data_IF_431580669941
#
_entry.id   IF_431580669941
#
_cell.length_a   1.000
_cell.length_b   1.000
_cell.length_c   1.000
_cell.angle_alpha   90.00
_cell.angle_beta   90.00
_cell.angle_gamma   90.00
#
_symmetry.space_group_name_H-M   'P 1'
#
loop_
_entity.id
_entity.type
_entity.pdbx_description
1 polymer ?
#
# COMPACT_ATOMS: atom_id res chain seq x y z
N UNK A 1 11.63 -20.29 19.77
CA UNK A 1 12.21 -19.65 18.43
C UNK A 1 11.08 -19.02 18.07
N UNK A 2 11.10 -17.27 18.27
CA UNK A 2 10.42 -16.89 17.36
C UNK A 2 10.37 -16.94 16.08
N UNK A 3 9.80 -17.05 14.94
CA UNK A 3 10.08 -17.39 13.48
C UNK A 3 10.01 -15.69 13.16
N UNK A 4 10.80 -15.29 12.39
CA UNK A 4 10.78 -14.04 12.17
C UNK A 4 10.91 -13.96 10.31
N UNK A 5 9.51 -12.81 10.94
CA UNK A 5 9.02 -12.99 9.08
C UNK A 5 9.93 -12.71 7.94
N UNK A 6 9.62 -13.68 6.86
CA UNK A 6 10.43 -13.53 5.94
C UNK A 6 9.90 -12.95 5.11
N UNK A 7 10.88 -11.58 4.98
CA UNK A 7 10.39 -10.68 3.48
C UNK A 7 11.30 -10.87 2.40
N UNK A 8 11.80 -11.74 2.24
CA UNK A 8 12.68 -11.90 1.35
C UNK A 8 11.86 -12.92 0.06
N UNK A 9 11.20 -13.73 0.78
CA UNK A 9 10.15 -14.30 -0.22
C UNK A 9 9.05 -13.47 -0.41
N UNK A 10 8.93 -13.26 -1.92
CA UNK A 10 8.31 -12.51 -2.41
C UNK A 10 6.87 -13.28 -3.26
N UNK A 11 5.77 -13.91 -2.33
CA UNK A 11 4.54 -14.96 -3.01
C UNK A 11 4.10 -14.88 -4.23
N UNK A 12 3.12 -15.20 -4.90
CA UNK A 12 2.52 -15.00 -5.29
C UNK A 12 0.90 -15.64 -5.06
N UNK A 13 0.12 -14.55 -4.87
CA UNK A 13 -1.24 -14.49 -3.66
C UNK A 13 -2.15 -14.95 -4.96
N UNK A 14 -3.27 -15.68 -4.85
CA UNK A 14 -4.26 -16.10 -5.86
C UNK A 14 -5.88 -15.52 -5.25
N UNK A 15 -6.03 -14.44 -5.24
CA UNK A 15 -7.53 -14.05 -4.91
C UNK A 15 -8.58 -14.46 -5.98
N UNK A 16 -10.09 -13.95 -6.17
CA UNK A 16 -10.92 -13.86 -6.86
C UNK A 16 -10.83 -13.05 -8.18
N UNK A 17 -10.87 -12.08 -8.00
CA UNK A 17 -10.63 -10.94 -8.55
C UNK A 17 -9.21 -10.60 -8.72
N UNK A 18 -8.18 -10.32 -8.08
CA UNK A 18 -6.85 -10.01 -8.21
C UNK A 18 -5.66 -10.83 -8.38
N UNK A 19 -4.47 -11.11 -8.26
CA UNK A 19 -3.32 -11.68 -7.94
C UNK A 19 -2.37 -10.68 -7.75
N UNK A 20 -2.09 -11.07 -6.62
CA UNK A 20 -0.87 -10.09 -5.85
C UNK A 20 0.80 -11.01 -6.00
N UNK A 21 2.15 -10.34 -7.24
CA UNK A 21 2.84 -10.94 -7.33
C UNK A 21 4.08 -10.20 -6.98
N UNK A 22 5.40 -10.71 -6.69
CA UNK A 22 6.45 -9.88 -7.07
C UNK A 22 6.49 -9.02 -8.41
N UNK A 23 6.64 -7.77 -8.43
CA UNK A 23 6.91 -6.92 -9.45
C UNK A 23 8.11 -7.48 -10.59
N UNK A 24 7.69 -7.13 -12.10
CA UNK A 24 8.70 -7.34 -13.11
C UNK A 24 8.42 -6.11 -13.64
N UNK A 25 9.76 -6.55 -14.77
CA UNK A 25 10.39 -5.02 -15.19
C UNK A 25 9.44 -4.61 -16.38
N UNK A 26 8.57 -5.49 -16.93
CA UNK A 26 7.01 -4.72 -17.62
C UNK A 26 6.11 -3.99 -16.44
N UNK A 27 6.36 -4.09 -15.64
CA UNK A 27 5.53 -3.57 -14.58
C UNK A 27 5.92 -1.88 -14.64
N UNK A 28 6.78 -1.57 -14.67
CA UNK A 28 7.69 -0.43 -14.34
C UNK A 28 7.06 0.97 -15.05
N UNK A 29 6.66 1.08 -16.06
CA UNK A 29 6.43 2.09 -17.29
C UNK A 29 4.57 2.06 -16.28
N UNK A 30 3.96 0.69 -16.29
CA UNK A 30 2.50 0.88 -15.94
C UNK A 30 2.48 1.95 -14.73
N UNK A 31 3.38 1.64 -13.84
CA UNK A 31 3.38 2.15 -11.95
C UNK A 31 3.95 3.22 -12.66
N UNK A 32 4.78 3.72 -13.13
CA UNK A 32 5.17 4.77 -13.70
C UNK A 32 4.12 6.30 -13.46
N UNK A 33 3.08 5.63 -14.61
CA UNK A 33 1.72 6.01 -14.75
C UNK A 33 0.88 6.20 -13.86
N UNK A 34 0.66 5.54 -12.89
CA UNK A 34 -0.27 5.15 -11.81
C UNK A 34 0.52 6.10 -10.83
N UNK A 35 1.75 6.19 -10.46
CA UNK A 35 2.39 7.43 -9.42
C UNK A 35 2.27 8.54 -9.94
N UNK A 36 1.92 8.73 -11.27
CA UNK A 36 1.65 10.42 -12.07
C UNK A 36 0.66 10.94 -12.03
N UNK A 37 -0.59 9.61 -11.44
CA UNK A 37 -2.14 10.05 -11.38
C UNK A 37 -2.07 11.14 -10.08
N UNK A 38 -2.86 12.59 -10.49
CA UNK A 38 -3.14 13.48 -9.21
C UNK A 38 -3.77 12.60 -7.88
N UNK A 39 -4.50 12.37 -8.44
CA UNK A 39 -5.00 10.97 -6.94
C UNK A 39 -4.22 10.32 -6.02
N UNK A 40 -3.45 9.88 -6.54
CA UNK A 40 -2.69 8.81 -6.13
C UNK A 40 -0.90 9.93 -5.57
N UNK A 41 -0.79 11.05 -6.24
CA UNK A 41 0.19 11.72 -5.21
C UNK A 41 -0.38 12.67 -4.30
N UNK A 42 -1.89 12.93 -4.71
CA UNK A 42 -2.58 13.69 -3.18
C UNK A 42 -2.55 12.60 -1.77
N UNK A 43 -3.43 11.62 -2.13
CA UNK A 43 -3.53 10.47 -1.32
C UNK A 43 -2.47 9.87 -0.55
N UNK A 44 -1.45 9.45 -1.58
CA UNK A 44 -0.28 9.51 -0.54
C UNK A 44 0.74 10.07 -0.12
N UNK A 45 0.19 11.36 -0.07
CA UNK A 45 1.31 12.92 0.59
C UNK A 45 2.54 12.58 -0.50
N UNK A 46 2.65 12.17 -1.72
CA UNK A 46 3.72 12.97 -2.33
C UNK A 46 4.24 14.66 -2.38
N UNK A 47 2.62 14.98 -2.84
CA UNK A 47 2.82 16.14 -3.08
C UNK A 47 2.04 17.20 -1.86
N UNK A 48 2.43 18.62 -1.69
CA UNK A 48 1.58 19.60 -1.04
C UNK A 48 0.34 20.51 -1.72
N UNK A 49 0.34 20.51 -2.99
CA UNK A 49 -0.56 21.19 -3.26
C UNK A 49 -0.85 20.59 -5.21
N UNK A 50 -2.02 21.73 -5.74
CA UNK A 50 -2.73 20.82 -6.70
C UNK A 50 -1.25 21.14 -7.78
N UNK A 51 -0.68 22.03 -8.01
CA UNK A 51 0.11 22.23 -8.57
C UNK A 51 1.18 21.45 -8.75
N UNK A 52 2.14 20.86 -7.77
CA UNK A 52 2.83 19.85 -7.66
C UNK A 52 2.07 18.47 -8.13
N UNK A 53 0.97 18.11 -8.04
CA UNK A 53 0.19 16.97 -8.34
C UNK A 53 -0.23 16.98 -10.11
N UNK A 54 -0.02 18.19 -10.48
CA UNK A 54 -0.18 18.32 -11.99
C UNK A 54 1.13 18.50 -12.58
N UNK A 55 1.94 18.71 -12.29
CA UNK A 55 3.36 18.73 -12.52
C UNK A 55 3.93 17.31 -12.87
N UNK A 56 4.36 16.95 -14.22
CA UNK A 56 5.25 15.99 -14.47
C UNK A 56 6.22 15.76 -14.06
N UNK A 57 6.91 14.42 -13.53
CA UNK A 57 8.06 14.25 -13.18
C UNK A 57 9.29 14.63 -13.58
N UNK A 58 10.29 15.22 -12.88
CA UNK A 58 11.17 15.18 -13.84
C UNK A 58 12.21 13.60 -14.26
N UNK A 59 13.01 14.43 -15.42
CA UNK A 59 13.63 12.65 -15.65
C UNK A 59 14.75 12.22 -14.77
N UNK A 60 15.07 12.86 -14.14
CA UNK A 60 15.89 12.13 -12.91
C UNK A 60 15.18 11.33 -11.67
N UNK A 61 13.33 12.41 -11.21
CA UNK A 61 12.88 11.80 -10.39
C UNK A 61 12.46 9.83 -11.37
N UNK A 62 12.07 10.27 -12.17
CA UNK A 62 11.80 9.66 -13.34
C UNK A 62 12.57 7.94 -13.00
N UNK A 63 13.49 7.93 -13.51
CA UNK A 63 15.36 7.32 -13.14
C UNK A 63 15.52 6.80 -11.90
N UNK A 64 14.65 7.30 -10.87
CA UNK A 64 15.12 7.18 -9.24
C UNK A 64 13.39 5.72 -9.32
N UNK A 65 12.73 6.01 -9.49
CA UNK A 65 11.13 5.47 -9.99
C UNK A 65 11.84 4.20 -10.46
N UNK A 66 11.94 4.16 -11.66
CA UNK A 66 12.70 2.63 -12.02
C UNK A 66 13.86 2.13 -11.54
N UNK A 67 14.42 2.74 -10.79
CA UNK A 67 15.79 2.09 -10.35
C UNK A 67 14.73 1.32 -9.16
N UNK A 68 14.54 1.91 -8.22
CA UNK A 68 13.26 1.59 -7.39
C UNK A 68 12.58 0.20 -7.51
N UNK A 69 11.99 0.05 -8.72
CA UNK A 69 10.99 -0.79 -9.21
C UNK A 69 11.71 -1.82 -10.14
N UNK A 70 13.26 -1.73 -10.07
CA UNK A 70 14.13 -2.57 -10.64
C UNK A 70 14.60 -3.72 -9.49
N UNK A 71 14.72 -3.47 -7.92
CA UNK A 71 15.56 -3.65 -6.87
C UNK A 71 14.53 -3.83 -6.07
N UNK A 72 13.20 -3.19 -5.66
CA UNK A 72 12.75 -3.67 -4.27
C UNK A 72 12.50 -5.25 -4.30
N UNK A 73 12.45 -5.89 -5.54
CA UNK A 73 11.86 -7.18 -4.44
C UNK A 73 13.41 -7.84 -3.71
N UNK A 74 14.30 -7.21 -4.32
CA UNK A 74 15.75 -7.88 -3.30
C UNK A 74 15.80 -7.26 -1.77
N UNK A 75 15.05 -5.90 -1.52
CA UNK A 75 15.04 -5.83 -0.28
C UNK A 75 14.28 -7.15 1.06
N UNK A 76 15.06 -6.53 1.88
CA UNK A 76 14.86 -8.11 3.02
C UNK A 76 14.17 -6.96 4.27
N UNK A 77 13.61 -6.61 4.05
CA UNK A 77 12.96 -5.26 5.61
C UNK A 77 11.57 -4.61 4.95
N UNK A 78 11.04 -5.40 3.56
CA UNK A 78 9.68 -5.29 3.10
C UNK A 78 9.02 -6.16 2.29
N UNK A 79 8.00 -6.04 2.12
CA UNK A 79 6.96 -7.20 1.27
C UNK A 79 6.67 -5.93 0.48
N UNK A 80 6.75 -5.69 -0.83
CA UNK A 80 5.75 -5.16 -2.01
C UNK A 80 5.56 -6.02 -2.79
N UNK A 81 3.99 -6.10 -3.19
CA UNK A 81 3.10 -6.79 -4.35
C UNK A 81 2.48 -6.13 -5.20
N UNK A 82 2.94 -6.21 -6.26
CA UNK A 82 1.80 -5.69 -7.53
C UNK A 82 0.72 -6.22 -7.47
N UNK A 83 -0.50 -5.34 -7.74
CA UNK A 83 -2.05 -5.75 -7.54
C UNK A 83 -2.42 -6.07 -9.06
N UNK A 84 -2.48 -6.88 -9.90
CA UNK A 84 -3.03 -7.09 -11.20
C UNK A 84 -4.84 -7.41 -11.21
N UNK A 85 -5.79 -6.89 -11.88
CA UNK A 85 -6.76 -7.23 -11.85
C UNK A 85 -6.82 -8.44 -13.18
N UNK A 86 -7.47 -9.40 -12.67
CA UNK A 86 -7.29 -10.74 -13.19
C UNK A 86 -8.07 -10.59 -14.74
N UNK A 87 -9.55 -9.68 -14.78
CA UNK A 87 -10.09 -9.66 -15.98
C UNK A 87 -9.06 -8.92 -16.74
N UNK A 88 -8.40 -8.07 -16.77
CA UNK A 88 -7.87 -7.13 -17.52
C UNK A 88 -6.39 -7.85 -17.78
N UNK A 89 -5.77 -8.90 -16.58
CA UNK A 89 -4.33 -8.91 -16.78
C UNK A 89 -3.34 -7.84 -16.52
N UNK A 90 -3.89 -6.52 -16.32
CA UNK A 90 -2.91 -5.42 -15.85
C UNK A 90 -2.87 -5.26 -14.96
N UNK A 91 -1.71 -4.40 -14.49
CA UNK A 91 -1.02 -4.20 -12.95
C UNK A 91 -2.09 -2.78 -12.91
N UNK A 92 -2.89 -2.94 -11.42
CA UNK A 92 -3.27 -1.44 -11.06
C UNK A 92 -2.89 -0.92 -9.98
N UNK A 93 -1.85 -1.35 -9.51
CA UNK A 93 -1.57 -0.44 -8.33
C UNK A 93 -0.71 -1.91 -7.58
N UNK A 94 -0.10 -1.06 -6.33
CA UNK A 94 0.48 -2.30 -5.28
C UNK A 94 0.10 -2.63 -4.05
N UNK A 95 0.40 -3.26 -3.26
CA UNK A 95 0.53 -3.55 -1.72
C UNK A 95 1.33 -3.45 -0.71
N UNK A 96 2.45 -3.15 0.20
CA UNK A 96 3.39 -2.92 0.74
C UNK A 96 2.99 -3.41 2.21
N UNK A 97 3.94 -4.40 2.82
CA UNK A 97 4.85 -4.43 4.10
C UNK A 97 5.55 -3.65 4.33
N UNK A 98 6.23 -2.49 5.14
CA UNK A 98 7.11 -2.02 5.89
C UNK A 98 7.23 -1.46 6.84
N UNK A 99 8.81 -0.81 7.19
CA UNK A 99 8.76 -0.91 8.75
C UNK A 99 8.52 -1.95 10.02
N UNK A 100 8.70 -2.86 9.52
CA UNK A 100 8.76 -4.12 10.46
C UNK A 100 9.47 -3.70 12.02
N UNK A 101 9.20 -3.77 12.90
CA UNK A 101 9.50 -3.95 14.45
C UNK A 101 9.61 -5.02 15.21
N UNK A 102 10.55 -5.44 15.22
CA UNK A 102 10.94 -7.22 15.74
C UNK A 102 10.67 -7.52 16.88
N UNK A 103 10.66 -5.92 17.82
CA UNK A 103 10.19 -6.28 19.02
C UNK A 103 8.86 -6.46 19.22
N UNK A 104 7.79 -5.47 18.68
CA UNK A 104 6.62 -5.34 18.66
C UNK A 104 6.10 -6.72 17.27
N UNK A 105 6.82 -7.40 16.50
CA UNK A 105 6.55 -7.79 15.87
C UNK A 105 5.40 -7.47 14.88
N UNK A 106 5.60 -6.20 14.27
CA UNK A 106 4.49 -5.24 13.98
C UNK A 106 5.21 -4.63 12.48
N UNK A 107 4.04 -4.73 11.55
CA UNK A 107 4.54 -3.60 10.04
C UNK A 107 3.64 -2.53 10.03
N UNK A 108 4.00 -1.15 8.99
CA UNK A 108 2.74 -0.36 8.52
C UNK A 108 2.63 -1.38 6.96
N UNK A 109 1.42 -1.00 6.64
CA UNK A 109 0.62 -1.41 5.66
C UNK A 109 0.28 -0.21 5.05
N UNK A 110 1.11 -0.18 3.68
CA UNK A 110 0.30 0.79 2.65
C UNK A 110 -0.26 0.26 1.10
N UNK A 111 -1.50 0.35 1.18
CA UNK A 111 -2.21 0.21 -0.73
C UNK A 111 -2.31 1.82 -1.55
N UNK A 112 -1.63 1.67 -2.67
CA UNK A 112 -2.27 2.35 -3.65
C UNK A 112 -2.65 1.62 -5.04
N UNK A 113 -3.87 2.23 -5.42
CA UNK A 113 -4.94 1.80 -6.75
C UNK A 113 -4.85 3.09 -7.61
N UNK A 114 -3.90 2.60 -8.51
CA UNK A 114 -4.36 4.10 -9.90
C UNK A 114 -5.91 3.39 -10.39
N UNK A 115 -6.10 4.45 -10.92
CA UNK A 115 -7.50 4.74 -11.99
C UNK A 115 -8.41 3.82 -12.54
N UNK A 116 -7.66 2.66 -13.04
CA UNK A 116 -8.20 1.66 -13.83
C UNK A 116 -8.67 0.34 -12.54
N UNK A 117 -8.02 0.60 -11.38
CA UNK A 117 -8.65 -0.38 -10.65
C UNK A 117 -10.02 0.10 -9.66
N UNK A 118 -9.67 1.64 -9.30
CA UNK A 118 -11.00 1.76 -8.63
C UNK A 118 -12.49 1.90 -8.34
N UNK A 119 -13.14 1.49 -7.53
CA UNK A 119 -14.27 1.64 -7.33
C UNK A 119 -14.91 0.19 -7.99
N UNK A 120 -13.87 -1.03 -7.80
CA UNK A 120 -14.28 -2.55 -8.33
C UNK A 120 -14.28 -3.42 -7.40
N UNK A 121 -13.87 -2.99 -5.95
CA UNK A 121 -13.66 -4.27 -4.95
C UNK A 121 -12.51 -4.56 -5.05
N UNK A 122 -11.01 -4.10 -5.95
CA UNK A 122 -10.25 -4.75 -6.28
C UNK A 122 -9.12 -4.40 -4.64
N UNK A 123 -9.32 -3.63 -4.45
CA UNK A 123 -8.24 -2.96 -3.56
C UNK A 123 -8.69 -3.44 -1.65
N UNK A 124 -9.85 -3.61 -1.95
CA UNK A 124 -10.17 -4.73 -0.94
C UNK A 124 -9.79 -6.35 -0.56
N UNK A 125 -10.23 -6.38 -2.02
CA UNK A 125 -9.69 -7.77 -1.80
C UNK A 125 -8.12 -8.22 -2.16
N UNK A 126 -7.70 -6.99 -2.83
CA UNK A 126 -6.04 -7.15 -2.36
C UNK A 126 -5.98 -6.86 -1.09
N UNK A 127 -6.28 -6.08 -0.41
CA UNK A 127 -5.97 -5.88 1.48
C UNK A 127 -6.28 -7.12 2.10
N UNK A 128 -7.51 -7.42 2.14
CA UNK A 128 -7.29 -9.26 2.62
C UNK A 128 -6.99 -10.41 2.56
N UNK A 129 -6.30 -10.36 0.95
CA UNK A 129 -5.37 -11.33 0.70
C UNK A 129 -4.00 -11.17 0.91
N UNK A 130 -3.63 -9.96 1.35
CA UNK A 130 -2.29 -9.26 1.80
C UNK A 130 -2.38 -9.62 3.65
N UNK A 131 -3.17 -9.20 3.96
CA UNK A 131 -3.65 -9.40 5.58
C UNK A 131 -3.70 -11.13 6.53
N UNK A 132 -4.55 -11.90 5.20
CA UNK A 132 -4.22 -13.29 5.42
C UNK A 132 -2.40 -13.33 5.44
N UNK A 133 -2.14 -13.42 4.02
CA UNK A 133 -1.10 -13.65 4.27
C UNK A 133 0.32 -13.64 5.67
N UNK A 134 0.06 -12.06 6.06
CA UNK A 134 0.92 -11.18 7.04
C UNK A 134 0.25 -12.15 8.34
N UNK A 135 -0.37 -12.34 8.71
CA UNK A 135 -1.21 -12.91 9.51
C UNK A 135 -0.80 -14.37 9.82
N UNK A 136 -0.89 -15.19 8.95
CA UNK A 136 -1.30 -16.44 8.77
C UNK A 136 0.15 -17.22 8.26
N UNK A 137 0.66 -16.11 7.57
CA UNK A 137 2.57 -16.99 6.73
C UNK A 137 3.16 -16.56 8.00
N UNK A 138 3.21 -14.41 7.67
CA UNK A 138 4.09 -14.29 8.52
C UNK A 138 3.71 -14.48 9.89
N UNK A 139 3.00 -14.43 10.80
CA UNK A 139 2.86 -14.36 12.18
C UNK A 139 2.69 -13.29 12.73
N UNK A 140 2.71 -11.92 11.91
CA UNK A 140 2.51 -10.79 12.50
C UNK A 140 1.76 -11.06 13.24
N UNK A 141 2.16 -9.97 14.86
CA UNK A 141 1.10 -9.56 16.29
C UNK A 141 0.28 -8.65 15.39
N UNK A 142 0.84 -7.54 14.78
CA UNK A 142 -0.23 -6.04 14.65
C UNK A 142 0.42 -5.39 13.31
N UNK A 143 -0.84 -5.41 12.07
CA UNK A 143 -0.52 -4.34 11.65
C UNK A 143 -1.06 -2.98 11.63
N UNK A 144 -0.23 -2.48 11.06
CA UNK A 144 -0.93 -0.36 11.51
C UNK A 144 -0.39 0.17 10.27
N UNK A 145 -1.79 1.08 10.04
CA UNK A 145 -1.42 1.99 8.71
C UNK A 145 -1.77 3.48 9.15
N UNK A 146 -1.47 4.52 8.45
CA UNK A 146 -2.36 5.84 8.35
C UNK A 146 -2.58 6.48 7.49
N UNK A 147 -3.62 7.15 7.59
CA UNK A 147 -4.57 7.35 6.36
C UNK A 147 -4.81 9.06 6.61
N UNK A 148 -4.73 9.77 5.79
CA UNK A 148 -5.28 11.14 5.94
C UNK A 148 -7.03 11.42 5.86
N UNK A 149 -7.52 12.04 6.27
CA UNK A 149 -8.48 12.28 6.78
C UNK A 149 -9.47 12.74 5.57
N UNK A 150 -8.48 12.95 4.40
CA UNK A 150 -9.56 13.61 3.20
C UNK A 150 -9.37 12.22 2.08
N UNK A 151 -9.02 10.83 2.46
CA UNK A 151 -9.26 9.66 1.96
C UNK A 151 -10.30 8.45 2.56
N UNK A 152 -11.53 9.25 2.17
CA UNK A 152 -12.68 8.61 2.95
C UNK A 152 -12.59 6.99 2.38
N UNK A 153 -12.14 7.07 0.94
CA UNK A 153 -12.47 5.60 -0.16
C UNK A 153 -10.95 4.77 0.62
N UNK A 154 -10.14 5.01 0.85
CA UNK A 154 -8.99 4.40 2.00
C UNK A 154 -9.51 3.83 3.03
N UNK A 155 -10.30 4.94 3.77
CA UNK A 155 -10.39 4.50 5.03
C UNK A 155 -11.52 4.00 5.56
N UNK A 156 -12.61 3.38 3.93
CA UNK A 156 -13.48 2.71 4.16
C UNK A 156 -12.73 1.07 3.85
N UNK A 157 -11.83 1.09 2.73
CA UNK A 157 -11.48 -0.49 2.54
C UNK A 157 -10.99 -0.81 4.17
N UNK A 158 -10.34 0.25 4.62
CA UNK A 158 -9.70 -0.17 5.64
C UNK A 158 -10.39 -1.01 6.78
N UNK A 159 -11.59 -0.13 7.54
CA UNK A 159 -12.45 -0.12 8.56
C UNK A 159 -13.13 -1.51 7.74
N UNK A 160 -13.84 -1.79 6.48
CA UNK A 160 -14.16 -3.17 5.70
C UNK A 160 -13.22 -4.13 5.87
N UNK A 161 -12.03 -4.25 6.02
CA UNK A 161 -10.92 -5.32 6.38
C UNK A 161 -10.47 -5.74 7.82
N UNK A 162 -11.57 -5.05 8.78
CA UNK A 162 -11.59 -4.95 10.03
C UNK A 162 -10.53 -4.19 10.86
N UNK A 163 -9.79 -2.98 10.42
CA UNK A 163 -8.74 -2.32 10.98
C UNK A 163 -9.46 -1.47 11.97
N UNK A 164 -9.03 -1.18 12.99
CA UNK A 164 -9.96 -0.09 14.63
C UNK A 164 -9.16 1.06 14.58
N UNK A 165 -9.68 2.27 14.66
CA UNK A 165 -8.93 3.52 14.64
C UNK A 165 -8.71 3.54 15.99
N UNK A 166 -6.88 3.62 16.78
CA UNK A 166 -6.45 4.06 17.24
C UNK A 166 -6.42 5.40 17.85
N UNK A 167 -6.55 6.15 17.02
CA UNK A 167 -5.86 7.42 17.17
C UNK A 167 -6.08 8.71 16.15
N UNK A 168 -6.12 9.97 16.44
CA UNK A 168 -6.11 10.83 15.53
C UNK A 168 -4.67 11.89 15.42
N UNK A 169 -3.78 11.92 14.51
CA UNK A 169 -3.12 13.35 14.57
C UNK A 169 -3.45 14.31 14.10
N UNK A 170 -3.59 15.12 15.05
CA UNK A 170 -4.24 16.53 14.21
C UNK A 170 -2.87 17.24 13.58
N UNK A 171 -3.78 17.79 12.50
CA UNK A 171 -2.83 18.74 11.33
C UNK A 171 -1.76 17.96 11.24
N UNK A 172 -1.49 17.22 11.07
CA UNK A 172 -0.76 16.64 10.63
C UNK A 172 0.53 16.32 9.30
N UNK A 173 -0.28 16.70 8.66
CA UNK A 173 -0.21 16.98 7.05
C UNK A 173 -0.52 18.61 6.63
N UNK A 174 -0.06 19.44 5.82
CA UNK A 174 -0.34 20.31 5.15
C UNK A 174 -0.72 19.93 3.52
N UNK A 175 -1.75 20.48 3.23
CA UNK A 175 -2.21 20.80 2.07
C UNK A 175 -2.33 21.59 1.20
N UNK A 176 -2.07 22.55 0.35
CA UNK A 176 -2.24 23.68 -0.08
C UNK A 176 -2.43 24.52 1.25
N UNK A 177 -3.47 25.51 1.70
CA UNK A 177 -3.60 26.29 2.95
C UNK A 177 -3.74 25.45 3.93
N UNK A 178 -4.38 24.30 3.96
CA UNK A 178 -5.01 23.39 5.26
C UNK A 178 -4.19 22.34 5.74
N UNK A 179 -4.90 21.98 7.22
CA UNK A 179 -4.14 21.08 7.92
C UNK A 179 -4.40 20.37 8.42
N UNK A 180 -4.21 19.11 7.87
CA UNK A 180 -4.97 17.77 7.29
C UNK A 180 -4.92 16.90 8.45
N UNK A 181 -5.74 16.06 9.39
CA UNK A 181 -5.31 15.15 10.42
C UNK A 181 -5.01 13.94 9.37
N UNK A 182 -4.44 13.24 10.41
CA UNK A 182 -3.67 11.51 10.21
C UNK A 182 -4.22 10.64 11.11
N UNK A 183 -5.32 9.79 10.69
CA UNK A 183 -6.09 8.95 11.23
C UNK A 183 -5.02 7.65 11.03
N UNK A 184 -4.87 6.88 12.46
CA UNK A 184 -4.22 6.09 12.61
C UNK A 184 -4.81 4.93 12.92
N UNK A 185 -4.78 4.04 12.40
CA UNK A 185 -5.76 2.41 12.38
C UNK A 185 -4.17 0.88 12.75
N UNK A 186 -4.95 0.30 13.20
CA UNK A 186 -4.31 -1.03 13.64
C UNK A 186 -5.78 -2.13 13.35
N UNK A 187 -4.25 -3.52 13.39
CA UNK A 187 -5.20 -4.92 13.53
C UNK A 187 -4.63 -5.64 14.16
N UNK A 188 -5.05 -6.56 14.83
CA UNK A 188 -4.51 -7.08 15.66
C UNK A 188 -4.48 -8.70 15.34
N UNK A 189 -3.73 -9.72 15.15
CA UNK A 189 -3.40 -11.22 14.52
C UNK A 189 -4.98 -12.01 15.47
N UNK A 190 -5.30 -11.75 16.89
CA UNK A 190 -6.37 -12.08 17.69
C UNK A 190 -7.93 -11.36 16.97
N UNK A 191 -7.85 -10.38 16.43
CA UNK A 191 -9.23 -9.77 16.06
C UNK A 191 -9.11 -9.67 14.17
N UNK A 192 -8.38 -10.34 13.40
CA UNK A 192 -8.44 -10.93 12.15
C UNK A 192 -9.19 -12.25 12.22
N UNK A 193 -10.52 -12.06 11.48
CA UNK A 193 -11.15 -12.89 11.15
C UNK A 193 -10.74 -13.30 9.26
N UNK A 194 -10.36 -14.42 8.88
CA UNK A 194 -10.28 -14.74 7.71
C UNK A 194 -12.22 -15.19 6.92
#
# INVERSE_FOLDING_TARGET
>A
MKLEPNFLNKPTLQGEKVILRPFQIEDIDTMIDILSDYEVKKLTGSVRNDKEAYTPSSEEELEKTRHWYRTQNEQENRLDLAILDKKTNKVIGEVVFNEYNESSNKVNFRILIGPDGRNKGLGSEATSLFLEYGFNILKLHKIGLHVFSFNPRGEHVYIKNGFVLEGILREDFRYEEEYIDTKVYGLLSSEFHA
#
